data_IF_356557995485
#
_entry.id   IF_356557995485
#
_cell.length_a   1.000
_cell.length_b   1.000
_cell.length_c   1.000
_cell.angle_alpha   90.00
_cell.angle_beta   90.00
_cell.angle_gamma   90.00
#
_symmetry.space_group_name_H-M   'P 1'
#
loop_
_entity.id
_entity.type
_entity.pdbx_description
1 polymer ?
#
# COMPACT_ATOMS: atom_id res chain seq x y z
N UNK A 1 -68.83 21.93 16.37
CA UNK A 1 -68.63 20.99 14.85
C UNK A 1 -67.20 21.83 14.92
N UNK A 2 -65.89 21.24 14.71
CA UNK A 2 -64.54 21.13 14.11
C UNK A 2 -64.24 20.65 12.72
N UNK A 3 -63.78 21.65 12.27
CA UNK A 3 -62.64 21.05 11.00
C UNK A 3 -60.95 21.09 11.21
N UNK A 4 -61.10 19.80 11.32
CA UNK A 4 -59.46 19.70 11.40
C UNK A 4 -58.72 20.04 9.87
N UNK A 5 -57.35 20.94 9.78
CA UNK A 5 -56.88 20.55 8.68
C UNK A 5 -55.26 20.29 9.60
N UNK A 6 -54.92 19.49 8.09
CA UNK A 6 -53.37 18.41 8.82
C UNK A 6 -52.43 19.52 8.35
N UNK A 7 -51.05 19.22 9.04
CA UNK A 7 -49.76 19.92 9.04
C UNK A 7 -49.17 18.49 7.67
N UNK A 8 -49.14 19.07 6.68
CA UNK A 8 -48.09 17.77 6.01
C UNK A 8 -46.68 18.63 6.29
N UNK A 9 -46.10 17.65 7.15
CA UNK A 9 -43.90 17.89 7.33
C UNK A 9 -43.18 16.91 6.26
N UNK A 10 -42.79 17.98 5.65
CA UNK A 10 -42.16 17.03 4.39
C UNK A 10 -40.85 16.61 5.06
N UNK A 11 -40.36 15.54 5.64
CA UNK A 11 -38.95 15.17 5.98
C UNK A 11 -38.34 14.59 4.90
N UNK A 12 -37.56 15.04 4.40
CA UNK A 12 -36.62 14.53 3.09
C UNK A 12 -35.60 14.17 4.24
N UNK A 13 -35.77 12.57 4.49
CA UNK A 13 -34.18 12.34 5.75
C UNK A 13 -33.98 10.86 4.37
N UNK A 14 -33.02 11.20 3.13
CA UNK A 14 -31.92 10.16 3.12
C UNK A 14 -30.23 11.34 2.61
N UNK A 15 -29.80 11.11 3.82
CA UNK A 15 -28.66 10.91 3.90
C UNK A 15 -28.17 9.09 3.71
N UNK A 16 -27.45 9.32 2.43
CA UNK A 16 -26.11 8.27 3.24
C UNK A 16 -24.79 8.69 1.98
N UNK A 17 -23.89 9.17 2.39
CA UNK A 17 -22.38 9.21 1.64
C UNK A 17 -22.58 8.08 1.04
N UNK A 18 -22.71 7.71 -0.68
CA UNK A 18 -21.82 6.92 -1.19
C UNK A 18 -20.32 7.36 -1.20
N UNK A 19 -19.51 6.73 -0.46
CA UNK A 19 -17.98 6.62 -0.14
C UNK A 19 -17.96 5.57 -1.49
N UNK A 20 -16.72 6.27 -2.05
CA UNK A 20 -16.33 5.59 -3.24
C UNK A 20 -15.38 4.49 -3.01
N UNK A 21 -16.33 3.34 -2.58
CA UNK A 21 -14.99 1.96 -2.39
C UNK A 21 -14.13 2.16 -4.25
N UNK A 22 -13.05 2.28 -3.69
CA UNK A 22 -12.02 2.30 -5.04
C UNK A 22 -12.38 0.39 -5.01
N UNK A 23 -12.71 0.72 -6.50
CA UNK A 23 -12.87 -0.53 -7.15
C UNK A 23 -11.64 -1.00 -7.59
N UNK A 24 -11.06 -2.08 -7.11
CA UNK A 24 -9.92 -2.96 -8.04
C UNK A 24 -10.12 -3.15 -9.56
N UNK A 25 -9.55 -1.65 -9.92
CA UNK A 25 -9.85 -1.97 -12.00
C UNK A 25 -8.70 -3.09 -12.27
N UNK A 26 -8.74 -3.46 -14.01
CA UNK A 26 -7.87 -4.48 -14.43
C UNK A 26 -6.78 -4.09 -13.97
N UNK A 27 -5.96 -2.79 -14.39
CA UNK A 27 -4.70 -2.78 -14.08
C UNK A 27 -3.90 -3.45 -12.57
N UNK A 28 -5.00 -2.61 -11.47
CA UNK A 28 -4.50 -2.72 -10.64
C UNK A 28 -4.99 -4.41 -9.70
N UNK A 29 -5.76 -4.94 -10.50
CA UNK A 29 -5.70 -6.35 -10.39
C UNK A 29 -4.84 -7.40 -11.08
N UNK A 30 -4.38 -7.05 -12.15
CA UNK A 30 -2.95 -7.54 -12.75
C UNK A 30 -1.74 -7.08 -11.86
N UNK A 31 -1.67 -5.87 -11.16
CA UNK A 31 -0.55 -5.11 -9.86
C UNK A 31 -0.35 -5.91 -8.93
N UNK A 32 -1.53 -6.48 -8.09
CA UNK A 32 -1.93 -6.79 -6.86
C UNK A 32 -1.75 -8.90 -7.20
N UNK A 33 -1.80 -9.46 -8.70
CA UNK A 33 -2.13 -10.83 -8.67
C UNK A 33 -0.31 -10.98 -9.15
N UNK A 34 0.88 -9.69 -9.47
CA UNK A 34 2.00 -9.76 -9.69
C UNK A 34 3.01 -9.89 -8.54
N UNK A 35 2.15 -9.16 -7.34
CA UNK A 35 2.74 -9.28 -5.87
C UNK A 35 2.20 -11.05 -5.17
N UNK A 36 0.83 -11.29 -5.58
CA UNK A 36 0.40 -12.20 -4.94
C UNK A 36 0.10 -13.74 -5.56
N UNK A 37 1.08 -14.14 -6.89
CA UNK A 37 1.02 -14.78 -8.26
C UNK A 37 -0.25 -16.33 -7.63
N UNK A 38 -0.31 -16.67 -6.01
CA UNK A 38 -0.98 -17.38 -5.65
C UNK A 38 -2.52 -16.78 -4.74
N UNK A 39 -2.53 -15.70 -4.88
CA UNK A 39 -4.14 -14.84 -4.72
C UNK A 39 -5.19 -15.65 -5.45
N UNK A 40 -6.46 -15.93 -4.68
CA UNK A 40 -7.91 -16.36 -5.50
C UNK A 40 -8.44 -15.04 -5.57
N UNK A 41 -8.56 -14.07 -4.26
CA UNK A 41 -9.57 -13.24 -4.34
C UNK A 41 -8.67 -11.57 -3.33
N UNK A 42 -9.41 -10.33 -3.82
CA UNK A 42 -8.22 -9.23 -3.04
C UNK A 42 -9.73 -8.33 -2.84
N UNK A 43 -9.29 -8.25 -1.91
CA UNK A 43 -10.87 -7.01 -1.15
C UNK A 43 -10.32 -5.66 -1.67
N UNK A 44 -11.48 -5.28 -1.86
CA UNK A 44 -11.31 -3.45 -2.31
C UNK A 44 -10.62 -2.95 -0.98
N UNK A 45 -10.02 -1.94 -1.46
CA UNK A 45 -9.37 -0.86 -0.55
C UNK A 45 -9.75 -1.06 0.87
N UNK A 46 -9.53 -0.75 1.75
CA UNK A 46 -10.08 -0.26 2.79
C UNK A 46 -9.54 -0.22 4.26
N UNK A 47 -10.09 -0.26 5.39
CA UNK A 47 -9.23 -0.48 6.69
C UNK A 47 -8.58 0.69 7.07
N UNK A 48 -7.83 1.00 8.55
CA UNK A 48 -6.91 2.09 9.20
C UNK A 48 -5.78 1.21 9.38
N UNK A 49 -4.46 0.96 8.73
CA UNK A 49 -4.27 1.48 7.49
C UNK A 49 -4.66 1.42 6.28
N UNK A 50 -5.13 2.64 5.15
CA UNK A 50 -5.72 1.99 3.93
C UNK A 50 -4.88 0.95 2.95
N UNK A 51 -5.41 -0.55 2.91
CA UNK A 51 -4.82 -1.48 2.07
C UNK A 51 -5.83 -2.40 1.57
N UNK A 52 -5.25 -3.30 0.73
CA UNK A 52 -5.92 -4.07 -0.14
C UNK A 52 -5.88 -5.62 0.39
N UNK A 53 -6.56 -6.83 0.92
CA UNK A 53 -6.35 -7.92 1.42
C UNK A 53 -6.55 -8.91 0.78
N UNK A 54 -5.44 -9.56 0.70
CA UNK A 54 -4.89 -10.50 -0.46
C UNK A 54 -5.55 -12.06 0.48
N UNK A 55 -6.37 -12.64 -0.58
CA UNK A 55 -6.71 -13.99 0.35
C UNK A 55 -5.95 -14.99 -0.35
N UNK A 56 -5.66 -16.45 0.40
CA UNK A 56 -5.65 -17.54 -0.31
C UNK A 56 -6.90 -18.52 -0.19
N UNK A 57 -7.81 -18.73 -1.20
CA UNK A 57 -9.21 -19.45 -0.12
C UNK A 57 -9.93 -18.41 0.53
N UNK A 58 -9.87 -18.78 1.65
CA UNK A 58 -11.04 -17.89 2.93
C UNK A 58 -9.61 -17.53 3.90
N UNK A 59 -8.54 -17.75 3.79
CA UNK A 59 -7.18 -17.05 4.90
C UNK A 59 -6.48 -15.74 4.03
N UNK A 60 -6.37 -15.11 4.96
CA UNK A 60 -5.86 -13.47 4.48
C UNK A 60 -4.31 -14.16 4.48
N UNK A 61 -3.82 -13.81 3.23
CA UNK A 61 -2.26 -14.42 3.22
C UNK A 61 -1.40 -13.16 3.28
N UNK A 62 -1.83 -11.95 2.85
CA UNK A 62 -1.11 -10.47 2.84
C UNK A 62 -1.90 -9.61 2.74
N UNK A 63 -1.61 -8.36 3.02
CA UNK A 63 -1.97 -7.26 2.12
C UNK A 63 -1.31 -6.16 1.17
N UNK A 64 -1.98 -5.77 0.59
CA UNK A 64 -1.46 -4.51 -0.18
C UNK A 64 -1.54 -3.29 0.11
N UNK A 65 -0.78 -2.13 -0.11
CA UNK A 65 -0.77 -0.62 0.48
C UNK A 65 -0.38 -0.33 -0.51
N UNK A 66 -0.44 1.24 -1.02
CA UNK A 66 -0.15 2.60 -1.57
C UNK A 66 0.96 3.22 -0.82
N UNK A 67 1.96 3.62 -0.89
CA UNK A 67 3.48 4.59 -0.14
C UNK A 67 2.78 5.70 0.20
N UNK A 68 1.93 6.34 -0.52
CA UNK A 68 1.46 7.71 -0.99
C UNK A 68 0.66 8.27 0.38
N UNK A 69 -0.35 7.36 0.52
CA UNK A 69 -1.48 7.21 1.37
C UNK A 69 -0.71 6.83 2.49
N UNK A 70 0.35 6.62 2.69
CA UNK A 70 0.79 6.12 4.20
C UNK A 70 2.25 7.29 4.41
N UNK A 71 2.99 7.45 3.52
CA UNK A 71 3.34 8.18 3.83
C UNK A 71 3.22 9.62 3.01
N UNK A 72 2.43 10.20 3.07
CA UNK A 72 1.86 11.27 2.50
C UNK A 72 3.02 12.52 2.14
N UNK A 73 3.90 12.52 3.13
CA UNK A 73 4.97 13.90 3.37
C UNK A 73 6.45 13.29 2.54
N UNK A 74 6.19 12.11 2.63
CA UNK A 74 7.84 11.94 1.84
C UNK A 74 8.18 12.43 0.41
N UNK A 75 8.92 12.66 -0.06
CA UNK A 75 9.35 13.73 -1.19
C UNK A 75 10.85 13.20 -1.31
N UNK A 76 10.67 12.66 -2.91
CA UNK A 76 12.16 12.32 -3.79
C UNK A 76 12.79 13.79 -4.23
N UNK A 77 13.17 13.93 -5.07
CA UNK A 77 13.90 14.63 -6.68
C UNK A 77 12.58 15.87 -6.55
N UNK A 78 11.51 15.06 -6.97
CA UNK A 78 10.59 15.73 -8.38
C UNK A 78 9.07 15.51 -7.93
N UNK A 79 9.04 15.84 -6.46
CA UNK A 79 7.71 14.78 -6.08
C UNK A 79 7.84 13.32 -4.87
N UNK A 80 6.23 13.21 -4.77
CA UNK A 80 5.88 11.47 -4.57
C UNK A 80 6.21 11.06 -5.52
N UNK A 81 6.60 9.54 -4.95
CA UNK A 81 7.33 8.53 -5.93
C UNK A 81 5.82 7.28 -5.26
N UNK A 82 4.84 7.16 -6.08
CA UNK A 82 3.65 6.25 -5.75
C UNK A 82 4.07 4.67 -6.38
N UNK A 83 3.90 3.90 -5.13
CA UNK A 83 4.31 2.77 -5.50
C UNK A 83 3.33 1.58 -4.66
N UNK A 84 3.10 0.30 -5.38
CA UNK A 84 2.27 -0.96 -4.43
C UNK A 84 3.41 -1.58 -4.33
N UNK A 85 3.31 -1.99 -2.82
CA UNK A 85 3.52 -2.91 -1.80
C UNK A 85 2.80 -3.81 -1.15
N UNK A 86 3.34 -5.24 -1.52
CA UNK A 86 3.16 -6.28 -0.94
C UNK A 86 3.82 -6.95 0.46
N UNK A 87 2.94 -7.01 1.08
CA UNK A 87 3.04 -7.49 2.58
C UNK A 87 2.71 -8.79 3.05
N UNK A 88 3.34 -9.70 3.58
CA UNK A 88 2.74 -11.13 4.12
C UNK A 88 2.47 -11.00 5.32
N UNK A 89 1.46 -12.14 6.17
CA UNK A 89 1.16 -12.04 7.22
C UNK A 89 2.42 -12.22 8.48
N UNK A 90 3.53 -12.81 7.77
CA UNK A 90 5.19 -12.78 8.76
C UNK A 90 5.49 -11.45 8.90
N UNK A 91 5.15 -10.36 8.04
CA UNK A 91 5.75 -9.38 7.87
C UNK A 91 7.34 -9.19 6.72
N UNK A 92 6.97 -10.29 5.68
CA UNK A 92 8.10 -10.05 4.74
C UNK A 92 7.31 -9.82 3.59
N UNK A 93 7.92 -8.74 2.79
CA UNK A 93 7.81 -8.22 1.27
C UNK A 93 7.87 -9.34 0.46
N UNK A 94 6.60 -9.13 0.03
CA UNK A 94 5.70 -9.82 -1.05
C UNK A 94 6.59 -9.11 -2.87
N UNK A 95 6.63 -8.07 -2.60
CA UNK A 95 7.58 -7.49 -3.98
C UNK A 95 6.83 -5.72 -3.35
N UNK A 96 7.12 -5.35 -4.88
CA UNK A 96 7.28 -3.80 -4.73
C UNK A 96 6.65 -3.41 -6.28
N UNK A 97 6.22 -2.37 -6.55
CA UNK A 97 5.88 -2.05 -8.16
C UNK A 97 5.40 -0.43 -7.69
N UNK A 98 6.67 0.29 -8.83
CA UNK A 98 6.20 1.41 -8.86
C UNK A 98 5.90 1.78 -10.38
N UNK A 99 4.11 2.97 -9.62
CA UNK A 99 3.49 3.39 -10.68
C UNK A 99 3.44 4.18 -10.80
N UNK A 100 4.12 5.44 -10.37
CA UNK A 100 4.11 6.66 -10.84
C UNK A 100 4.99 7.84 -10.25
N UNK A 101 6.05 8.38 -11.07
CA UNK A 101 7.02 9.62 -10.12
C UNK A 101 7.05 10.50 -11.37
N UNK A 102 7.63 11.80 -11.12
CA UNK A 102 8.42 12.46 -11.83
C UNK A 102 9.49 12.58 -12.03
N UNK A 103 10.26 11.90 -11.46
CA UNK A 103 12.14 11.72 -11.17
C UNK A 103 12.97 11.98 -12.44
N UNK A 104 13.25 12.58 -12.35
CA UNK A 104 14.22 13.09 -13.82
C UNK A 104 15.40 11.78 -14.52
N UNK A 105 15.81 10.93 -13.45
CA UNK A 105 16.35 9.61 -14.02
C UNK A 105 15.92 8.27 -13.24
N UNK A 106 14.37 8.48 -13.18
CA UNK A 106 14.04 7.21 -13.08
C UNK A 106 14.26 6.08 -13.47
N UNK A 107 14.56 6.23 -15.63
CA UNK A 107 14.73 5.35 -16.30
C UNK A 107 16.07 4.37 -16.08
N UNK A 108 17.40 4.83 -14.84
CA UNK A 108 17.86 4.49 -15.34
C UNK A 108 18.34 3.93 -13.06
N UNK A 109 17.12 4.34 -12.65
CA UNK A 109 16.93 4.05 -10.83
C UNK A 109 15.94 3.31 -10.88
N UNK A 110 14.88 4.17 -10.39
CA UNK A 110 13.72 3.50 -9.27
C UNK A 110 13.22 3.05 -10.87
N UNK A 111 12.66 2.62 -12.16
CA UNK A 111 12.27 2.00 -12.82
C UNK A 111 12.80 0.82 -12.91
N UNK A 112 14.02 0.83 -12.89
CA UNK A 112 14.50 -0.27 -13.64
C UNK A 112 14.11 -1.68 -12.51
N UNK A 113 13.88 -2.71 -13.43
CA UNK A 113 13.43 -4.41 -12.50
C UNK A 113 14.14 -4.65 -11.32
N UNK A 114 15.32 -4.18 -11.36
CA UNK A 114 16.71 -4.62 -10.39
C UNK A 114 16.57 -3.59 -9.06
N UNK A 115 15.52 -2.37 -9.00
CA UNK A 115 15.31 -1.56 -7.77
C UNK A 115 14.54 -2.05 -7.40
N UNK A 116 12.86 -2.73 -7.98
CA UNK A 116 11.83 -3.17 -7.13
C UNK A 116 12.30 -5.03 -6.12
N UNK A 117 13.08 -5.56 -7.22
CA UNK A 117 13.79 -7.14 -6.82
C UNK A 117 14.72 -7.30 -5.48
N UNK A 118 15.02 -5.83 -5.53
CA UNK A 118 15.60 -5.56 -4.33
C UNK A 118 15.36 -5.83 -2.67
N UNK A 119 13.72 -5.81 -2.70
CA UNK A 119 12.45 -5.74 -1.96
C UNK A 119 11.63 -6.98 -1.55
N UNK A 120 12.14 -7.77 -2.44
CA UNK A 120 11.29 -8.77 -2.40
C UNK A 120 12.16 -10.26 -1.53
N UNK A 121 10.99 -10.48 -0.93
CA UNK A 121 11.60 -11.45 0.74
C UNK A 121 12.39 -10.96 1.55
N UNK A 122 12.07 -9.26 1.44
CA UNK A 122 12.98 -8.73 2.66
C UNK A 122 12.09 -8.62 3.81
N UNK A 123 12.85 -9.17 5.30
CA UNK A 123 11.67 -8.65 6.20
C UNK A 123 11.97 -7.17 6.43
N UNK A 124 10.30 -7.00 7.56
CA UNK A 124 10.46 -5.60 7.44
C UNK A 124 11.65 -4.90 8.65
N UNK A 125 11.73 -5.77 9.65
CA UNK A 125 12.65 -5.84 10.57
C UNK A 125 14.32 -5.72 10.20
N UNK A 126 14.54 -5.50 8.76
CA UNK A 126 16.01 -5.39 8.45
C UNK A 126 15.81 -4.01 8.51
N UNK A 127 17.15 -3.50 8.13
CA UNK A 127 17.30 -1.99 8.55
C UNK A 127 16.95 -0.93 7.02
N UNK A 128 17.38 -1.56 5.87
CA UNK A 128 16.97 -1.01 4.23
C UNK A 128 17.82 0.43 4.12
N UNK A 129 19.14 0.04 4.68
CA UNK A 129 19.68 0.80 4.49
C UNK A 129 20.72 1.43 2.72
N UNK A 130 20.79 2.56 2.33
CA UNK A 130 20.76 2.58 0.80
C UNK A 130 22.46 3.03 0.93
N UNK A 131 23.09 1.99 0.08
CA UNK A 131 24.28 1.63 0.03
C UNK A 131 24.94 0.63 0.76
N UNK A 132 24.10 -0.57 1.91
CA UNK A 132 24.02 -1.37 2.17
C UNK A 132 23.47 -2.48 1.96
N UNK A 133 22.09 -2.49 2.02
CA UNK A 133 21.38 -3.27 2.31
C UNK A 133 20.50 -3.20 0.61
N UNK A 134 20.29 -1.82 0.48
CA UNK A 134 19.74 -1.94 -0.81
C UNK A 134 21.06 -0.72 -1.84
N UNK A 135 20.90 -1.13 -2.53
CA UNK A 135 22.13 -0.65 -4.11
C UNK A 135 21.90 1.31 -4.52
N UNK A 136 22.96 1.97 -3.93
CA UNK A 136 22.31 3.00 -4.67
C UNK A 136 22.74 3.38 -6.01
N UNK A 137 22.10 4.31 -6.42
CA UNK A 137 22.52 4.84 -8.05
C UNK A 137 23.08 6.43 -7.83
N UNK A 138 24.24 6.14 -8.06
CA UNK A 138 25.07 7.49 -8.47
C UNK A 138 24.07 8.44 -9.50
N UNK A 139 24.13 9.95 -8.94
CA UNK A 139 23.15 10.75 -9.46
C UNK A 139 21.55 10.68 -9.57
N UNK A 140 20.92 9.62 -8.77
CA UNK A 140 19.68 9.12 -8.38
C UNK A 140 19.49 9.04 -6.90
N UNK A 141 20.61 9.37 -6.01
CA UNK A 141 20.74 9.02 -4.32
C UNK A 141 19.33 9.51 -3.71
N UNK A 142 18.68 10.82 -4.29
CA UNK A 142 17.96 11.30 -3.39
C UNK A 142 16.32 10.31 -3.79
N UNK A 143 16.14 9.99 -5.00
CA UNK A 143 14.75 8.77 -5.58
C UNK A 143 14.94 7.61 -4.66
N UNK A 144 16.13 6.63 -4.78
CA UNK A 144 16.67 5.76 -4.43
C UNK A 144 16.24 5.59 -3.04
N UNK A 145 16.83 6.78 -1.92
CA UNK A 145 16.92 7.28 -0.57
C UNK A 145 15.28 7.37 -0.48
N UNK A 146 15.02 8.57 -0.95
CA UNK A 146 13.06 8.52 -0.71
C UNK A 146 12.48 7.05 -1.08
N UNK A 147 12.23 6.54 -2.05
CA UNK A 147 11.66 5.39 -2.55
C UNK A 147 11.77 4.29 -1.41
N UNK A 148 13.48 3.72 -0.94
CA UNK A 148 13.28 2.98 0.32
C UNK A 148 12.99 3.52 1.50
N UNK A 149 12.83 4.66 2.22
CA UNK A 149 12.49 5.09 3.05
C UNK A 149 10.54 4.99 2.66
N UNK A 150 10.02 5.27 1.74
CA UNK A 150 8.56 5.43 1.85
C UNK A 150 8.32 3.51 1.88
N UNK A 151 8.97 2.72 1.35
CA UNK A 151 8.50 1.30 1.67
C UNK A 151 8.52 0.55 2.82
N UNK A 152 10.21 1.06 3.31
CA UNK A 152 10.26 0.51 4.49
C UNK A 152 9.31 1.32 5.76
N UNK A 153 8.68 2.51 5.77
CA UNK A 153 7.93 3.30 6.42
C UNK A 153 6.47 2.38 6.83
N UNK A 154 5.86 2.80 5.37
CA UNK A 154 4.96 2.17 5.07
C UNK A 154 4.25 0.63 5.45
N UNK A 155 5.51 0.16 5.25
CA UNK A 155 5.12 -1.59 5.76
C UNK A 155 5.68 -1.67 7.14
N UNK A 156 6.56 -1.00 7.84
CA UNK A 156 6.10 -1.06 9.19
C UNK A 156 4.72 -0.64 9.86
N UNK A 157 4.46 0.91 9.57
CA UNK A 157 3.13 0.72 9.78
C UNK A 157 2.07 0.04 9.41
N UNK A 158 2.10 -0.53 8.27
CA UNK A 158 1.18 -1.50 8.26
C UNK A 158 0.93 -2.82 9.20
N UNK A 159 2.49 -3.11 9.16
CA UNK A 159 2.63 -4.36 10.27
C UNK A 159 2.16 -3.90 11.39
N UNK A 160 2.65 -3.03 12.33
CA UNK A 160 2.20 -2.80 13.08
C UNK A 160 0.90 -2.26 14.15
N UNK A 161 -0.30 -2.18 13.08
CA UNK A 161 -1.79 -2.11 13.04
C UNK A 161 -2.22 -3.38 12.65
N UNK A 162 -2.06 -4.40 11.78
CA UNK A 162 -2.86 -5.17 11.55
C UNK A 162 -1.97 -6.45 11.63
N UNK A 163 0.14 -6.63 12.17
CA UNK A 163 0.27 -7.90 11.89
C UNK A 163 0.40 -8.34 13.71
N UNK A 164 0.10 -9.61 13.82
CA UNK A 164 0.42 -9.98 15.12
C UNK A 164 2.02 -10.33 15.39
N UNK A 165 2.85 -9.75 16.30
CA UNK A 165 4.32 -10.17 16.64
C UNK A 165 3.90 -11.91 16.48
N UNK A 166 5.36 -12.73 16.16
CA UNK A 166 5.58 -13.72 16.39
C UNK A 166 5.45 -14.02 17.84
N UNK A 167 5.35 -15.00 18.68
CA UNK A 167 5.41 -15.32 19.62
C UNK A 167 6.66 -15.31 20.47
N UNK A 168 7.49 -14.38 21.44
CA UNK A 168 8.78 -14.61 21.61
C UNK A 168 9.74 -15.95 22.25
N UNK A 169 8.74 -17.08 22.02
CA UNK A 169 9.20 -18.14 22.05
C UNK A 169 10.14 -18.96 20.85
N UNK A 170 10.13 -18.25 20.44
CA UNK A 170 11.07 -18.87 19.28
C UNK A 170 12.13 -18.15 18.46
N UNK A 171 13.02 -17.71 19.72
CA UNK A 171 14.56 -17.19 19.12
C UNK A 171 15.22 -18.06 19.89
#
# INVERSE_FOLDING_TARGET
MKPLLLTLSFVLGTGLVLGGQDAIDAQLQQQLKRLFPGATRFDPKGGTPPHFKVYQGDTVTGMAFWTTELEPLERAYDGPIKMLVGLDTKGVLAGVIVVEHKEPYGDFSIDRPEFAAQFQGKDIRDAFRVGRDIDAVSRATISITSATRAIRNSARRVARQLLTPPSAAAR
#
